data_IF_276351754036
#
_entry.id   IF_276351754036
#
_cell.length_a   1.000
_cell.length_b   1.000
_cell.length_c   1.000
_cell.angle_alpha   90.00
_cell.angle_beta   90.00
_cell.angle_gamma   90.00
#
_symmetry.space_group_name_H-M   'P 1'
#
loop_
_entity.id
_entity.type
_entity.pdbx_description
1 polymer ?
#
# COMPACT_ATOMS: atom_id res chain seq x y z
N UNK A 1 -7.20 -17.20 -23.05
CA UNK A 1 -7.55 -17.16 -21.48
C UNK A 1 -7.31 -15.45 -21.40
N UNK A 2 -8.06 -14.91 -20.55
CA UNK A 2 -8.42 -13.23 -20.56
C UNK A 2 -7.56 -13.53 -19.52
N UNK A 3 -5.97 -12.56 -19.74
CA UNK A 3 -4.99 -12.22 -19.09
C UNK A 3 -5.80 -11.26 -18.09
N UNK A 4 -5.97 -11.72 -16.41
CA UNK A 4 -7.31 -11.03 -15.51
C UNK A 4 -6.00 -9.81 -15.21
N UNK A 5 -6.89 -8.65 -15.46
CA UNK A 5 -5.88 -7.18 -15.03
C UNK A 5 -5.90 -6.79 -13.31
N UNK A 6 -4.80 -6.86 -13.57
CA UNK A 6 -4.75 -6.57 -11.78
C UNK A 6 -5.31 -5.52 -11.18
N UNK A 7 -5.89 -5.35 -10.37
CA UNK A 7 -7.13 -4.95 -9.81
C UNK A 7 -5.91 -3.11 -9.28
N UNK A 8 -6.86 -2.36 -9.20
CA UNK A 8 -6.60 -1.12 -8.87
C UNK A 8 -5.82 -0.86 -7.53
N UNK A 9 -5.39 0.36 -6.89
CA UNK A 9 -4.91 0.06 -5.05
C UNK A 9 -6.71 0.34 -4.54
N UNK A 10 -7.31 0.79 -5.12
CA UNK A 10 -8.80 1.40 -4.34
C UNK A 10 -9.48 -0.40 -4.23
N UNK A 11 -9.55 -0.75 -5.33
CA UNK A 11 -10.09 -2.57 -5.49
C UNK A 11 -9.21 -3.61 -4.68
N UNK A 12 -7.78 -3.33 -4.47
CA UNK A 12 -7.00 -4.16 -4.27
C UNK A 12 -7.42 -4.11 -2.25
N UNK A 13 -7.47 -2.73 -1.93
CA UNK A 13 -7.80 -2.33 -0.66
C UNK A 13 -9.00 -2.75 -0.70
N UNK A 14 -10.00 -2.59 -0.64
CA UNK A 14 -11.68 -2.80 -0.43
C UNK A 14 -11.56 -4.42 -0.65
N UNK A 15 -10.80 -4.74 -0.80
CA UNK A 15 -10.83 -6.16 -0.79
C UNK A 15 -10.30 -7.05 0.70
N UNK A 16 -9.44 -6.38 0.58
CA UNK A 16 -8.87 -6.69 1.48
C UNK A 16 -8.88 -6.67 2.90
N UNK A 17 -9.73 -5.45 3.61
CA UNK A 17 -10.59 -4.66 4.30
C UNK A 17 -12.03 -5.78 4.67
N UNK A 18 -12.16 -6.56 3.55
CA UNK A 18 -13.43 -7.43 3.46
C UNK A 18 -12.88 -8.54 3.91
N UNK A 19 -11.59 -9.09 3.99
CA UNK A 19 -10.75 -10.16 3.99
C UNK A 19 -10.64 -10.37 5.36
N UNK A 20 -10.24 -9.49 6.20
CA UNK A 20 -9.80 -8.47 7.70
C UNK A 20 -11.23 -8.89 8.23
N UNK A 21 -12.63 -8.22 7.95
CA UNK A 21 -13.16 -8.06 8.52
C UNK A 21 -14.35 -9.43 8.71
N UNK A 22 -13.68 -10.42 7.59
CA UNK A 22 -14.50 -11.61 7.85
C UNK A 22 -13.14 -12.81 8.35
N UNK A 23 -12.03 -12.65 8.72
CA UNK A 23 -11.14 -13.06 9.70
C UNK A 23 -11.50 -12.75 10.91
N UNK A 24 -11.60 -11.43 11.56
CA UNK A 24 -12.25 -11.34 12.72
C UNK A 24 -13.27 -11.29 13.28
N UNK A 25 -14.59 -11.79 12.23
CA UNK A 25 -15.58 -12.15 12.68
C UNK A 25 -15.49 -13.68 13.52
N UNK A 26 -14.83 -14.62 13.03
CA UNK A 26 -14.38 -15.80 13.90
C UNK A 26 -15.00 -16.64 13.20
N UNK A 27 -16.25 -16.50 12.36
CA UNK A 27 -17.18 -17.60 11.83
C UNK A 27 -16.83 -18.10 10.45
N UNK A 28 -14.85 -17.97 10.59
CA UNK A 28 -14.63 -18.89 9.07
C UNK A 28 -13.61 -20.34 9.60
N UNK A 29 -13.99 -21.40 8.90
CA UNK A 29 -13.85 -22.42 9.18
C UNK A 29 -12.07 -22.67 8.90
N UNK A 30 -11.11 -23.01 9.80
CA UNK A 30 -9.35 -23.07 9.73
C UNK A 30 -9.44 -23.20 8.09
N UNK A 31 -9.77 -23.68 7.21
CA UNK A 31 -8.92 -24.21 5.92
C UNK A 31 -9.47 -23.20 5.59
N UNK A 32 -10.69 -22.27 5.78
CA UNK A 32 -11.18 -20.92 4.81
C UNK A 32 -10.39 -20.00 5.34
N UNK A 33 -10.25 -19.85 6.82
CA UNK A 33 -9.50 -18.59 7.20
C UNK A 33 -7.63 -18.68 6.75
N UNK A 34 -7.09 -19.94 6.54
CA UNK A 34 -6.26 -20.11 5.69
C UNK A 34 -5.91 -19.11 4.05
N UNK A 35 -7.30 -19.90 3.77
CA UNK A 35 -6.70 -19.24 2.03
C UNK A 35 -6.71 -18.01 2.22
N UNK A 36 -7.92 -17.25 3.22
CA UNK A 36 -8.66 -15.77 3.01
C UNK A 36 -6.84 -15.07 3.46
N UNK A 37 -6.25 -15.83 4.53
CA UNK A 37 -5.00 -15.15 4.86
C UNK A 37 -3.93 -14.88 3.64
N UNK A 38 -3.99 -16.28 2.67
CA UNK A 38 -3.54 -16.20 1.86
C UNK A 38 -3.23 -15.13 0.45
N UNK A 39 -5.17 -14.87 0.24
CA UNK A 39 -5.44 -14.09 -0.50
C UNK A 39 -5.30 -13.03 -0.09
N UNK A 40 -5.54 -12.06 1.30
CA UNK A 40 -5.01 -11.25 1.96
C UNK A 40 -3.72 -10.60 1.85
N UNK A 41 -2.86 -11.50 2.28
CA UNK A 41 -0.98 -11.44 1.70
C UNK A 41 -0.79 -11.30 -0.01
N UNK A 42 -1.92 -11.30 -0.60
CA UNK A 42 -1.05 -11.24 -2.21
C UNK A 42 -2.00 -9.88 -2.17
N UNK A 43 -2.89 -9.64 -1.82
CA UNK A 43 -4.00 -8.25 -2.11
C UNK A 43 -2.62 -7.07 -1.36
N UNK A 44 -2.31 -7.63 0.09
CA UNK A 44 -0.86 -6.46 0.42
C UNK A 44 0.12 -6.35 -0.08
N UNK A 45 0.45 -7.03 -0.93
CA UNK A 45 1.52 -7.14 -1.78
C UNK A 45 1.33 -6.60 -2.56
N UNK A 46 0.14 -6.33 -3.76
CA UNK A 46 -0.45 -5.90 -4.63
C UNK A 46 -0.22 -4.00 -3.96
N UNK A 47 -1.28 -3.94 -2.93
CA UNK A 47 -1.25 -2.48 -2.59
C UNK A 47 0.31 -1.39 -1.90
N UNK A 48 1.10 -2.57 -1.37
CA UNK A 48 2.59 -2.08 -1.64
C UNK A 48 3.09 -1.73 -2.50
N UNK A 49 3.25 -2.84 -3.72
CA UNK A 49 3.67 -2.39 -4.97
C UNK A 49 2.58 -1.10 -5.65
N UNK A 50 1.61 -1.06 -5.61
CA UNK A 50 1.41 0.45 -5.89
C UNK A 50 1.57 1.75 -5.50
N UNK A 51 1.82 1.50 -4.07
CA UNK A 51 2.42 2.68 -3.58
C UNK A 51 3.77 2.87 -3.78
N UNK A 52 4.29 1.92 -3.38
CA UNK A 52 6.07 2.18 -4.35
C UNK A 52 6.16 2.90 -5.86
N UNK A 53 5.33 2.47 -6.78
CA UNK A 53 4.76 2.66 -8.00
C UNK A 53 4.86 4.50 -8.05
N UNK A 54 3.73 4.43 -6.92
CA UNK A 54 3.31 6.06 -6.70
C UNK A 54 4.61 6.92 -6.46
N UNK A 55 5.11 6.63 -5.56
CA UNK A 55 6.28 7.36 -4.82
C UNK A 55 7.38 7.55 -5.82
N UNK A 56 7.90 6.52 -6.17
CA UNK A 56 8.65 7.06 -7.60
C UNK A 56 8.31 7.73 -8.67
N UNK A 57 6.94 7.57 -8.97
CA UNK A 57 6.74 8.49 -9.89
C UNK A 57 6.46 10.01 -9.35
N UNK A 58 6.26 10.60 -7.99
CA UNK A 58 6.69 11.54 -7.17
C UNK A 58 7.84 12.21 -6.95
N UNK A 59 8.44 11.35 -6.69
CA UNK A 59 10.34 11.64 -6.43
C UNK A 59 10.79 11.68 -7.79
N UNK A 60 10.38 11.36 -9.05
CA UNK A 60 10.99 11.52 -10.92
C UNK A 60 10.26 12.93 -10.57
N UNK A 61 9.42 13.23 -10.71
CA UNK A 61 8.53 14.65 -10.77
C UNK A 61 9.09 15.99 -9.93
N UNK A 62 9.82 15.64 -9.10
CA UNK A 62 9.98 16.43 -7.57
C UNK A 62 11.40 16.50 -8.30
N UNK A 63 12.43 15.59 -8.99
CA UNK A 63 13.57 15.35 -9.13
C UNK A 63 13.77 16.41 -10.78
N UNK A 64 12.84 16.93 -11.65
CA UNK A 64 12.66 17.52 -12.87
C UNK A 64 13.30 19.39 -12.47
N UNK A 65 13.95 20.01 -13.11
CA UNK A 65 14.36 21.01 -13.42
C UNK A 65 12.84 21.82 -13.49
N UNK A 66 12.36 22.49 -12.93
CA UNK A 66 10.81 22.98 -13.35
C UNK A 66 9.86 22.29 -12.54
N UNK A 67 9.62 21.59 -11.74
CA UNK A 67 8.39 20.98 -10.71
C UNK A 67 8.79 21.25 -9.50
N UNK A 68 7.68 21.85 -9.00
CA UNK A 68 7.55 22.20 -7.86
C UNK A 68 8.46 21.84 -6.57
N UNK A 69 10.11 22.49 -6.74
CA UNK A 69 11.14 22.34 -5.52
C UNK A 69 9.99 23.68 -4.56
N UNK A 70 9.43 23.61 -3.86
CA UNK A 70 8.88 24.27 -2.67
C UNK A 70 9.84 23.57 -1.35
N UNK A 71 10.84 23.83 -1.52
CA UNK A 71 11.99 23.71 -0.16
C UNK A 71 11.24 23.62 1.04
N UNK A 72 10.88 22.65 1.80
CA UNK A 72 11.11 22.27 3.19
C UNK A 72 12.81 22.60 3.45
N UNK A 73 13.11 23.11 3.27
CA UNK A 73 14.54 23.33 4.59
C UNK A 73 13.94 22.93 5.78
N UNK A 74 13.65 22.24 6.84
CA UNK A 74 13.49 22.10 7.98
C UNK A 74 13.41 20.51 8.20
N UNK A 75 14.52 19.93 7.61
CA UNK A 75 14.41 18.37 7.81
C UNK A 75 15.57 18.15 9.36
N UNK A 76 16.42 19.44 9.57
CA UNK A 76 17.62 19.76 10.67
C UNK A 76 16.54 19.67 11.95
N UNK A 77 15.02 19.74 12.04
CA UNK A 77 14.22 20.35 13.10
C UNK A 77 13.23 19.20 13.76
N UNK A 78 13.45 17.64 13.30
CA UNK A 78 12.45 16.56 13.60
C UNK A 78 13.45 15.53 14.67
N UNK A 79 14.88 15.75 14.92
CA UNK A 79 15.33 14.92 15.96
C UNK A 79 15.89 15.92 16.72
N UNK A 80 15.02 16.27 17.67
CA UNK A 80 15.45 16.75 18.76
C UNK A 80 16.73 16.04 19.21
N UNK A 81 17.60 16.94 19.67
CA UNK A 81 18.17 16.53 20.61
C UNK A 81 18.23 15.86 21.82
N UNK A 82 18.13 14.64 22.27
CA UNK A 82 18.04 14.42 23.06
C UNK A 82 19.67 14.41 24.11
N UNK A 83 20.05 15.08 24.98
CA UNK A 83 20.79 15.29 25.76
C UNK A 83 20.10 14.58 27.07
#
# INVERSE_FOLDING_TARGET
MAKGKEPSFEEALKALESIVAKLESGETKLEESIRLFEEGMRLSAICQKRLDEADRKIEVLLRKPGGVTQETEDEEAVLGKEE
#
